data_IF_668840441249
#
_entry.id   IF_668840441249
#
_cell.length_a   1.000
_cell.length_b   1.000
_cell.length_c   1.000
_cell.angle_alpha   90.00
_cell.angle_beta   90.00
_cell.angle_gamma   90.00
#
_symmetry.space_group_name_H-M   'P 1'
#
loop_
_entity.id
_entity.type
_entity.pdbx_description
1 polymer ?
#
# COMPACT_ATOMS: atom_id res chain seq x y z
N UNK A 1 -2.15 -15.21 63.38
CA UNK A 1 -2.72 -14.05 61.88
C UNK A 1 -3.11 -14.48 60.66
N UNK A 2 -3.95 -14.48 60.01
CA UNK A 2 -4.10 -14.82 58.89
C UNK A 2 -4.08 -14.25 57.77
N UNK A 3 -2.66 -14.00 56.79
CA UNK A 3 -2.26 -13.25 55.80
C UNK A 3 -3.11 -13.59 54.86
N UNK A 4 -4.54 -12.38 54.39
CA UNK A 4 -5.26 -13.04 53.43
C UNK A 4 -4.36 -12.15 52.06
N UNK A 5 -4.36 -12.80 51.31
CA UNK A 5 -3.56 -12.19 49.74
C UNK A 5 -4.58 -12.03 48.71
N UNK A 6 -4.51 -10.64 48.65
CA UNK A 6 -5.76 -10.09 47.68
C UNK A 6 -5.20 -10.61 45.91
N UNK A 7 -5.68 -11.06 45.15
CA UNK A 7 -5.27 -11.04 43.87
C UNK A 7 -5.94 -10.43 42.76
N UNK A 8 -5.13 -9.41 42.92
CA UNK A 8 -5.69 -8.04 41.88
C UNK A 8 -5.82 -8.62 40.60
N UNK A 9 -6.97 -9.34 40.28
CA UNK A 9 -6.86 -10.06 38.97
C UNK A 9 -7.30 -8.25 37.78
N UNK A 10 -6.12 -7.45 37.79
CA UNK A 10 -6.14 -7.21 36.51
C UNK A 10 -6.79 -7.35 34.87
N UNK A 11 -8.12 -7.20 34.97
CA UNK A 11 -8.89 -7.54 33.98
C UNK A 11 -8.66 -6.26 32.83
N UNK A 12 -7.24 -6.80 32.15
CA UNK A 12 -7.32 -5.93 30.98
C UNK A 12 -7.85 -6.00 30.02
N UNK A 13 -8.98 -4.55 29.76
CA UNK A 13 -10.08 -4.77 28.79
C UNK A 13 -9.13 -4.71 27.44
N UNK A 14 -9.51 -5.62 27.02
CA UNK A 14 -8.79 -5.46 25.22
C UNK A 14 -10.16 -4.82 24.58
N UNK A 15 -10.01 -3.60 24.28
CA UNK A 15 -10.82 -2.89 23.70
C UNK A 15 -11.14 -3.00 22.34
N UNK A 16 -12.01 -4.17 21.79
CA UNK A 16 -12.07 -4.21 20.78
C UNK A 16 -12.58 -3.16 19.97
N UNK A 17 -12.00 -3.33 18.72
CA UNK A 17 -11.63 -1.87 17.75
C UNK A 17 -13.30 -1.91 17.47
N UNK A 18 -14.59 -1.12 17.92
CA UNK A 18 -16.01 -0.65 17.67
C UNK A 18 -15.71 -1.01 16.13
N UNK A 19 -16.53 -1.66 15.57
CA UNK A 19 -16.75 -1.95 13.88
C UNK A 19 -17.82 0.11 14.25
N UNK A 20 -17.01 0.61 12.76
CA UNK A 20 -17.74 2.02 12.84
C UNK A 20 -19.18 1.81 12.64
N UNK A 21 -20.09 2.88 13.09
CA UNK A 21 -21.33 2.50 13.18
C UNK A 21 -22.13 2.68 11.35
N UNK A 22 -21.23 3.03 10.38
CA UNK A 22 -21.95 2.79 9.32
C UNK A 22 -20.90 2.05 8.70
N UNK A 23 -20.65 0.46 8.87
CA UNK A 23 -20.22 -0.42 8.35
C UNK A 23 -21.02 -1.10 7.48
N UNK A 24 -22.53 -1.41 7.94
CA UNK A 24 -23.72 -2.23 7.18
C UNK A 24 -23.68 -0.96 6.07
N UNK A 25 -23.73 0.05 6.37
CA UNK A 25 -23.98 1.12 5.01
C UNK A 25 -23.03 1.35 3.79
N UNK A 26 -21.61 1.20 4.41
CA UNK A 26 -20.75 1.02 3.46
C UNK A 26 -20.80 -0.38 2.71
N UNK A 27 -20.67 -1.68 3.41
CA UNK A 27 -20.97 -2.29 2.50
C UNK A 27 -22.42 -2.62 1.36
N UNK A 28 -23.54 -2.01 1.73
CA UNK A 28 -24.52 -2.26 0.76
C UNK A 28 -23.93 -0.82 -0.30
N UNK A 29 -23.48 0.16 0.22
CA UNK A 29 -22.64 0.96 -1.21
C UNK A 29 -21.89 0.11 -1.73
N UNK A 30 -20.89 -0.34 -1.55
CA UNK A 30 -20.08 -1.00 -1.99
C UNK A 30 -20.87 -2.59 -2.89
N UNK A 31 -21.67 -3.25 -2.75
CA UNK A 31 -22.16 -4.18 -3.51
C UNK A 31 -23.53 -3.34 -4.26
N UNK A 32 -23.89 -2.37 -3.70
CA UNK A 32 -24.88 -1.54 -5.12
C UNK A 32 -23.72 -0.65 -6.37
N UNK A 33 -22.93 -0.63 -5.71
CA UNK A 33 -21.98 0.29 -6.64
C UNK A 33 -21.06 -0.73 -7.67
N UNK A 34 -20.79 -1.53 -7.18
CA UNK A 34 -20.77 -2.57 -8.09
C UNK A 34 -20.97 -3.73 -8.88
N UNK A 35 -22.72 -3.72 -8.58
CA UNK A 35 -23.94 -4.17 -9.23
C UNK A 35 -24.23 -3.28 -10.43
N UNK A 36 -23.19 -2.34 -10.74
CA UNK A 36 -23.86 -1.26 -11.34
C UNK A 36 -25.47 -0.56 -11.01
N UNK A 37 -25.96 -0.54 -10.19
CA UNK A 37 -27.25 0.23 -9.43
C UNK A 37 -26.66 1.29 -8.30
N UNK A 38 -25.30 1.66 -8.16
CA UNK A 38 -25.03 2.42 -7.30
C UNK A 38 -24.62 3.91 -7.57
N UNK A 39 -25.00 4.87 -7.00
CA UNK A 39 -24.80 6.05 -7.53
C UNK A 39 -23.77 6.82 -6.40
N UNK A 40 -22.86 7.19 -6.18
CA UNK A 40 -22.26 7.39 -5.09
C UNK A 40 -21.35 8.32 -5.31
N UNK A 41 -21.01 9.59 -4.87
CA UNK A 41 -20.49 10.32 -5.11
C UNK A 41 -18.65 10.62 -5.03
N UNK A 42 -18.24 9.48 -3.74
CA UNK A 42 -17.07 8.97 -3.73
C UNK A 42 -16.90 7.49 -2.89
N UNK A 43 -16.60 6.56 -3.58
CA UNK A 43 -16.95 4.89 -3.23
C UNK A 43 -15.52 4.62 -2.01
N UNK A 44 -14.38 5.86 -2.45
CA UNK A 44 -13.41 5.36 -1.38
C UNK A 44 -13.07 5.14 0.28
N UNK A 45 -14.24 6.14 0.75
CA UNK A 45 -14.06 5.68 1.73
C UNK A 45 -14.86 4.51 2.91
N UNK A 46 -16.01 3.89 1.87
CA UNK A 46 -16.71 2.62 2.00
C UNK A 46 -15.44 1.60 1.54
N UNK A 47 -14.85 1.49 0.41
CA UNK A 47 -14.18 0.60 0.30
C UNK A 47 -13.31 0.25 1.24
N UNK A 48 -12.45 1.73 1.79
CA UNK A 48 -11.67 1.49 3.06
C UNK A 48 -12.43 0.90 4.29
N UNK A 49 -13.51 1.20 4.41
CA UNK A 49 -13.81 0.86 5.47
C UNK A 49 -14.25 -0.84 5.62
N UNK A 50 -14.21 -1.48 3.85
CA UNK A 50 -14.26 -2.94 3.80
C UNK A 50 -13.02 -3.78 4.20
N UNK A 51 -12.28 -2.74 3.28
CA UNK A 51 -10.94 -3.33 3.43
C UNK A 51 -10.22 -3.42 4.80
N UNK A 52 -10.29 -2.35 6.01
CA UNK A 52 -10.09 -2.28 6.96
C UNK A 52 -10.80 -3.54 8.20
N UNK A 53 -11.60 -3.29 7.97
CA UNK A 53 -12.72 -3.96 8.98
C UNK A 53 -13.59 -5.58 8.46
N UNK A 54 -12.90 -5.65 7.24
CA UNK A 54 -13.27 -6.82 6.47
C UNK A 54 -13.34 -8.65 7.09
N UNK A 55 -12.10 -8.41 8.13
CA UNK A 55 -12.63 -9.61 9.09
C UNK A 55 -13.41 -9.59 9.94
N UNK A 56 -13.98 -8.77 10.35
CA UNK A 56 -14.89 -8.28 11.50
C UNK A 56 -16.45 -8.54 10.96
N UNK A 57 -16.85 -8.78 9.48
CA UNK A 57 -17.87 -8.92 9.06
C UNK A 57 -18.69 -10.31 8.96
N UNK A 58 -19.57 -10.26 9.48
CA UNK A 58 -20.10 -11.36 8.94
C UNK A 58 -20.22 -12.35 7.89
N UNK A 59 -20.60 -13.62 7.93
CA UNK A 59 -20.56 -14.77 6.60
C UNK A 59 -21.09 -13.82 5.75
N UNK A 60 -22.53 -13.47 5.83
CA UNK A 60 -23.31 -13.19 4.83
C UNK A 60 -23.65 -11.79 4.30
N UNK A 61 -22.59 -10.86 4.75
CA UNK A 61 -22.05 -9.71 4.13
C UNK A 61 -20.75 -10.01 3.23
N UNK A 62 -19.74 -10.86 3.76
CA UNK A 62 -18.57 -11.51 2.82
C UNK A 62 -18.89 -12.13 1.90
N UNK A 63 -20.22 -13.06 1.94
CA UNK A 63 -20.70 -13.75 0.80
C UNK A 63 -21.70 -12.65 -0.23
N UNK A 64 -21.96 -11.89 0.03
CA UNK A 64 -22.85 -10.70 -0.66
C UNK A 64 -21.64 -9.72 -1.55
N UNK A 65 -20.15 -9.60 -0.69
CA UNK A 65 -18.96 -8.65 -1.05
C UNK A 65 -18.45 -9.71 -2.24
N UNK A 66 -18.31 -11.47 -1.59
CA UNK A 66 -17.60 -12.14 -2.88
C UNK A 66 -18.06 -12.23 -4.10
N UNK A 67 -20.05 -11.98 -3.96
CA UNK A 67 -20.66 -12.25 -5.22
C UNK A 67 -20.09 -10.60 -6.40
N UNK A 68 -20.04 -10.14 -5.91
CA UNK A 68 -19.39 -8.68 -6.59
C UNK A 68 -17.89 -8.57 -6.45
N UNK A 69 -17.22 -9.82 -6.31
CA UNK A 69 -15.99 -9.86 -6.79
C UNK A 69 -14.51 -9.80 -5.63
N UNK A 70 -15.08 -9.55 -4.77
CA UNK A 70 -14.14 -9.18 -3.73
C UNK A 70 -13.72 -11.09 -2.92
N UNK A 71 -12.19 -10.33 -2.38
CA UNK A 71 -11.97 -11.75 -1.98
C UNK A 71 -11.23 -11.35 -0.54
N UNK A 72 -11.90 -12.18 0.75
CA UNK A 72 -11.54 -11.86 2.20
C UNK A 72 -10.35 -13.55 2.46
N UNK A 73 -10.58 -14.48 1.48
CA UNK A 73 -9.94 -15.25 2.70
C UNK A 73 -8.41 -15.65 1.10
N UNK A 74 -7.93 -14.61 0.56
CA UNK A 74 -6.78 -14.52 -0.10
C UNK A 74 -5.66 -14.47 1.21
N UNK A 75 -4.87 -15.47 1.26
CA UNK A 75 -3.70 -15.10 1.89
C UNK A 75 -3.27 -14.01 1.30
N UNK A 76 -2.84 -12.90 2.13
CA UNK A 76 -1.57 -12.35 1.59
C UNK A 76 -0.63 -12.90 0.88
N UNK A 77 -0.74 -13.71 -0.24
CA UNK A 77 0.19 -14.30 -1.01
C UNK A 77 1.57 -13.17 -0.92
N UNK A 78 2.56 -13.20 -0.45
CA UNK A 78 3.35 -12.70 -0.87
C UNK A 78 3.94 -13.39 -1.83
N UNK A 79 4.01 -12.18 -2.53
CA UNK A 79 4.64 -12.87 -4.14
C UNK A 79 5.72 -13.25 -4.02
N UNK A 80 6.05 -14.51 -4.36
CA UNK A 80 7.57 -14.77 -4.55
C UNK A 80 8.80 -13.89 -5.57
N UNK A 81 9.56 -13.98 -4.86
CA UNK A 81 10.42 -13.06 -6.28
C UNK A 81 10.52 -13.26 -7.18
N UNK A 82 10.07 -14.32 -8.07
CA UNK A 82 9.61 -14.63 -9.63
C UNK A 82 7.99 -14.27 -9.94
N UNK A 83 7.22 -13.49 -8.86
CA UNK A 83 6.25 -12.90 -8.93
C UNK A 83 6.36 -11.44 -8.96
N UNK A 84 7.45 -10.79 -8.49
CA UNK A 84 7.57 -9.72 -8.84
C UNK A 84 8.17 -9.25 -10.01
N UNK A 85 7.71 -9.08 -10.99
CA UNK A 85 8.09 -8.69 -12.44
C UNK A 85 8.50 -7.54 -12.67
N UNK A 86 8.28 -6.37 -11.68
CA UNK A 86 8.29 -5.19 -11.39
C UNK A 86 9.60 -4.78 -11.52
N UNK A 87 10.63 -5.34 -10.90
CA UNK A 87 11.90 -5.08 -11.08
C UNK A 87 12.70 -5.46 -12.58
N UNK A 88 11.90 -6.61 -12.62
CA UNK A 88 12.55 -7.18 -14.25
C UNK A 88 13.18 -6.75 -15.34
N UNK A 89 14.34 -6.11 -15.78
CA UNK A 89 14.67 -5.23 -16.59
C UNK A 89 15.15 -4.11 -16.28
N UNK A 90 14.72 -3.61 -14.91
CA UNK A 90 15.44 -2.08 -14.33
C UNK A 90 16.66 -2.40 -13.79
N UNK A 91 17.64 -2.16 -14.65
CA UNK A 91 18.81 -2.02 -14.31
C UNK A 91 19.77 -0.84 -13.58
N UNK A 92 18.81 -0.08 -13.59
CA UNK A 92 18.87 1.13 -12.95
C UNK A 92 18.51 1.37 -11.38
N UNK A 93 19.47 2.05 -10.45
CA UNK A 93 18.27 2.55 -9.13
C UNK A 93 19.39 3.53 -8.83
N UNK A 94 18.21 4.66 -8.33
CA UNK A 94 18.46 5.71 -7.21
C UNK A 94 17.82 6.09 -6.41
N UNK A 95 19.15 6.00 -4.91
CA UNK A 95 18.55 5.96 -3.60
C UNK A 95 18.14 7.76 -3.63
N UNK A 96 16.96 8.19 -3.15
CA UNK A 96 16.77 9.83 -2.52
C UNK A 96 15.73 9.85 -1.60
N UNK A 97 16.10 10.02 -0.28
CA UNK A 97 15.16 10.34 0.99
C UNK A 97 14.81 8.91 1.32
N UNK A 98 13.73 8.71 1.60
CA UNK A 98 12.53 7.85 1.19
C UNK A 98 12.86 6.57 0.39
N UNK A 99 12.73 6.78 -0.69
CA UNK A 99 12.39 6.26 -1.89
C UNK A 99 13.54 5.03 -2.63
N UNK A 100 13.47 4.52 -3.16
CA UNK A 100 14.42 3.94 -4.25
C UNK A 100 13.73 3.86 -5.66
N UNK A 101 14.28 4.64 -6.46
CA UNK A 101 13.99 4.35 -7.82
C UNK A 101 14.20 3.28 -8.67
N UNK A 102 14.10 2.37 -9.26
CA UNK A 102 14.06 1.63 -10.41
C UNK A 102 13.77 1.96 -11.58
N UNK A 103 14.81 1.76 -12.41
CA UNK A 103 14.49 2.39 -13.76
C UNK A 103 15.35 1.51 -14.74
N UNK A 104 15.52 1.88 -16.02
CA UNK A 104 16.56 1.41 -17.22
C UNK A 104 16.22 2.60 -18.50
N UNK A 105 17.71 2.53 -19.24
CA UNK A 105 17.26 2.89 -20.43
C UNK A 105 17.68 2.23 -21.41
N UNK A 106 16.96 1.75 -21.74
CA UNK A 106 17.18 0.30 -22.85
C UNK A 106 16.34 -0.88 -22.47
N UNK A 107 15.64 -1.33 -23.42
CA UNK A 107 14.46 -2.14 -23.68
C UNK A 107 13.57 -1.47 -23.75
N UNK A 108 12.37 -2.36 -23.21
CA UNK A 108 10.87 -2.03 -23.66
C UNK A 108 10.07 -0.72 -22.38
N UNK A 109 10.79 -0.65 -21.48
CA UNK A 109 10.96 -0.21 -20.37
C UNK A 109 11.92 1.31 -20.24
N UNK A 110 12.57 1.62 -21.15
CA UNK A 110 13.41 2.74 -21.56
C UNK A 110 12.95 4.00 -21.16
N UNK A 111 13.66 4.65 -19.76
CA UNK A 111 12.79 6.04 -20.14
C UNK A 111 13.78 7.18 -21.50
N UNK A 112 13.49 8.43 -20.99
CA UNK A 112 14.25 9.09 -21.82
C UNK A 112 15.86 9.35 -21.23
N UNK A 113 17.07 9.34 -22.04
CA UNK A 113 17.89 9.29 -21.66
C UNK A 113 18.74 11.07 -21.63
N UNK A 114 17.64 11.95 -22.11
CA UNK A 114 18.40 12.98 -21.77
C UNK A 114 19.11 13.67 -20.52
N UNK A 115 20.10 14.41 -20.66
CA UNK A 115 20.76 14.51 -19.36
C UNK A 115 21.96 15.78 -19.16
N UNK A 116 21.01 16.66 -18.96
CA UNK A 116 20.97 18.48 -19.69
C UNK A 116 21.91 18.71 -18.65
N UNK A 117 22.13 18.41 -17.51
CA UNK A 117 23.22 18.80 -16.31
C UNK A 117 24.47 18.09 -16.01
N UNK A 118 24.59 17.02 -16.89
CA UNK A 118 25.86 16.02 -16.99
C UNK A 118 25.84 15.90 -15.61
N UNK A 119 25.14 15.22 -14.79
CA UNK A 119 25.13 14.39 -13.34
C UNK A 119 24.92 12.90 -13.81
N UNK A 120 25.11 12.13 -14.71
CA UNK A 120 24.36 10.90 -15.15
C UNK A 120 23.55 10.14 -14.89
N UNK A 121 22.80 11.07 -14.38
CA UNK A 121 21.19 10.80 -13.88
C UNK A 121 20.20 11.42 -15.02
N UNK A 122 19.47 10.30 -15.81
CA UNK A 122 18.50 11.46 -16.93
C UNK A 122 17.54 12.43 -16.18
N UNK A 123 17.57 13.07 -16.89
CA UNK A 123 16.37 14.25 -16.66
C UNK A 123 14.88 13.89 -16.09
N UNK A 124 14.64 12.98 -16.63
CA UNK A 124 13.34 12.24 -15.87
C UNK A 124 13.40 12.02 -14.85
N UNK A 125 14.40 11.64 -14.41
CA UNK A 125 14.78 10.62 -12.66
C UNK A 125 14.75 11.93 -12.08
N UNK A 126 15.60 13.01 -12.11
CA UNK A 126 15.79 14.34 -11.64
C UNK A 126 14.55 14.87 -11.50
N UNK A 127 13.60 14.64 -12.34
CA UNK A 127 12.40 15.45 -12.02
C UNK A 127 11.43 15.08 -11.30
N UNK A 128 11.67 13.41 -11.59
CA UNK A 128 10.86 12.79 -9.98
C UNK A 128 11.39 12.49 -9.18
N UNK A 129 12.81 13.10 -8.49
CA UNK A 129 13.41 13.32 -7.44
C UNK A 129 12.94 14.54 -6.88
N UNK A 130 12.89 15.49 -7.77
CA UNK A 130 12.03 16.48 -7.20
C UNK A 130 11.17 16.62 -6.92
N UNK A 131 9.72 16.22 -7.29
CA UNK A 131 8.47 16.27 -7.18
C UNK A 131 8.30 15.24 -5.70
N UNK A 132 9.13 14.02 -5.77
CA UNK A 132 8.82 13.25 -4.57
C UNK A 132 9.32 14.04 -3.17
N UNK A 133 10.56 14.27 -3.57
CA UNK A 133 11.37 15.54 -2.59
C UNK A 133 9.89 16.24 -2.19
N UNK A 134 9.63 17.11 -3.16
CA UNK A 134 8.34 18.55 -2.96
C UNK A 134 7.08 17.90 -1.93
N UNK A 135 6.46 16.36 -2.28
CA UNK A 135 5.80 15.80 -2.12
C UNK A 135 5.77 15.64 -0.97
N UNK A 136 7.19 15.16 -0.25
CA UNK A 136 7.55 14.36 0.72
C UNK A 136 7.29 15.32 2.11
N UNK A 137 8.04 16.44 1.70
CA UNK A 137 8.40 18.18 2.49
C UNK A 137 7.06 18.62 2.96
N UNK A 138 6.41 18.25 1.85
CA UNK A 138 4.41 19.00 1.94
C UNK A 138 3.62 17.90 2.99
N UNK A 139 3.90 16.66 2.77
CA UNK A 139 2.84 16.15 3.59
C UNK A 139 3.45 15.30 5.06
N UNK A 140 4.89 15.62 5.54
CA UNK A 140 5.47 15.25 6.49
C UNK A 140 5.78 16.52 7.16
N UNK A 141 6.47 17.24 6.77
CA UNK A 141 7.07 18.58 7.14
C UNK A 141 5.33 20.03 7.39
N UNK A 142 4.23 19.89 6.94
CA UNK A 142 3.36 20.82 6.54
C UNK A 142 2.04 20.08 6.94
N UNK A 143 2.00 18.12 6.60
CA UNK A 143 0.87 18.01 6.70
C UNK A 143 0.99 17.07 8.41
N UNK A 144 1.84 16.67 9.14
CA UNK A 144 1.92 16.16 9.64
C UNK A 144 1.62 14.56 9.06
N UNK A 145 2.10 14.15 8.17
CA UNK A 145 1.74 12.53 7.63
C UNK A 145 2.31 11.87 8.40
N UNK A 146 2.63 10.29 8.07
CA UNK A 146 3.39 9.42 8.72
C UNK A 146 4.43 9.35 7.71
N UNK A 147 5.67 8.64 8.04
CA UNK A 147 7.22 8.61 6.84
C UNK A 147 6.42 7.51 6.09
N UNK A 148 6.63 7.18 4.59
CA UNK A 148 6.62 6.11 3.80
C UNK A 148 7.22 4.44 4.68
N UNK A 149 6.34 3.73 4.57
CA UNK A 149 6.55 2.35 5.42
C UNK A 149 7.90 2.24 4.47
N UNK A 150 8.72 1.68 5.53
CA UNK A 150 10.25 0.73 4.69
C UNK A 150 10.11 -0.29 4.82
N UNK A 151 10.75 -1.30 3.64
CA UNK A 151 10.69 -2.31 3.18
C UNK A 151 11.71 -3.78 3.79
N UNK A 152 12.01 -2.86 5.14
CA UNK A 152 13.00 -3.56 5.88
C UNK A 152 12.52 -4.93 6.21
N UNK A 153 10.92 -5.15 6.80
CA UNK A 153 10.24 -6.22 7.29
C UNK A 153 10.24 -7.18 5.84
N UNK A 154 10.45 -6.64 4.73
CA UNK A 154 10.91 -7.67 3.44
C UNK A 154 11.79 -8.34 3.03
N UNK A 155 12.92 -7.74 3.72
CA UNK A 155 14.16 -8.11 3.86
C UNK A 155 14.91 -9.51 3.76
N UNK A 156 14.29 -10.45 5.31
CA UNK A 156 14.03 -11.23 5.90
C UNK A 156 13.21 -12.27 4.74
N UNK A 157 11.52 -12.24 4.06
CA UNK A 157 11.12 -12.99 3.67
C UNK A 157 10.93 -13.10 1.70
N UNK A 158 11.72 -12.18 1.44
CA UNK A 158 11.61 -11.60 -0.22
C UNK A 158 12.50 -10.49 -0.27
N UNK A 159 12.56 -9.91 -1.76
CA UNK A 159 13.67 -8.97 -1.95
C UNK A 159 12.66 -7.93 -1.87
N UNK A 160 13.41 -6.89 -0.96
CA UNK A 160 13.33 -5.71 -0.73
C UNK A 160 13.49 -4.83 -1.39
N UNK A 161 13.93 -4.91 -2.55
CA UNK A 161 14.56 -4.05 -3.96
C UNK A 161 15.93 -3.54 -3.82
N UNK A 162 16.68 -4.06 -2.91
CA UNK A 162 18.22 -4.18 -2.82
C UNK A 162 18.63 -3.09 -1.44
N UNK A 163 17.30 -2.48 -0.88
CA UNK A 163 17.55 -1.85 -0.03
C UNK A 163 16.11 -1.80 1.23
N UNK A 164 15.98 -0.76 2.62
CA UNK A 164 14.95 -0.85 3.09
C UNK A 164 14.51 0.53 2.72
N UNK A 165 14.43 1.43 1.83
CA UNK A 165 13.93 2.30 1.37
C UNK A 165 12.25 1.82 0.84
N UNK A 166 10.97 2.56 0.24
CA UNK A 166 9.88 2.67 -0.01
C UNK A 166 10.26 2.44 -1.64
N UNK A 167 10.20 1.19 -2.47
CA UNK A 167 10.36 1.12 -4.14
C UNK A 167 9.68 1.50 -4.76
N UNK A 168 10.34 2.79 -5.94
CA UNK A 168 9.24 2.77 -7.27
C UNK A 168 9.65 2.75 -8.26
N UNK A 169 9.17 1.65 -8.68
CA UNK A 169 9.20 0.90 -10.03
C UNK A 169 8.96 1.86 -11.65
N UNK A 170 10.13 2.40 -12.23
CA UNK A 170 9.56 3.26 -13.81
C UNK A 170 9.05 2.40 -14.83
N UNK A 171 7.79 1.60 -15.34
CA UNK A 171 7.61 1.24 -16.52
C UNK A 171 6.85 1.30 -17.73
N UNK A 172 6.80 1.20 -18.96
CA UNK A 172 5.73 1.27 -19.61
C UNK A 172 5.00 0.56 -19.57
N UNK A 173 3.76 0.75 -19.36
CA UNK A 173 2.46 0.12 -19.28
C UNK A 173 1.53 -0.01 -20.07
N UNK A 174 1.82 0.33 -21.60
CA UNK A 174 1.14 -0.32 -23.02
C UNK A 174 0.85 -1.22 -23.07
N UNK A 175 1.70 -1.85 -22.53
CA UNK A 175 1.64 -3.58 -23.07
C UNK A 175 0.91 -4.24 -22.22
N UNK A 176 0.07 -3.67 -21.51
CA UNK A 176 -0.88 -4.36 -20.30
C UNK A 176 -1.90 -3.96 -19.93
N UNK A 177 -2.54 -3.17 -21.46
CA UNK A 177 -3.84 -2.70 -21.69
C UNK A 177 -4.51 -2.83 -22.61
#
# INVERSE_FOLDING_TARGET
>A
MKKICYLVILLSSISLAKIPGNMDQSVEIVIQSFSGNGQVRCLTPHLFNVALYGNQLDENQKSRLRNVGFQFDRPIVHRSMEDRAEGVGLDQTLDNGYFRFHYTITGTHAIATADTNSNTIPDYIDNLVTIFQFVTDMQLDSLGYAEPPSDSWYSANSDNGGSNHYDIYIRNLESNM
#
